data_IF_688292211644
#
_entry.id   IF_688292211644
#
_cell.length_a   1.000
_cell.length_b   1.000
_cell.length_c   1.000
_cell.angle_alpha   90.00
_cell.angle_beta   90.00
_cell.angle_gamma   90.00
#
_symmetry.space_group_name_H-M   'P 1'
#
loop_
_entity.id
_entity.type
_entity.pdbx_description
1 polymer ?
#
# COMPACT_ATOMS: atom_id res chain seq x y z
N UNK A 1 -4.40 -26.54 -0.80
CA UNK A 1 -3.25 -26.44 -1.09
C UNK A 1 -2.99 -26.14 -2.50
N UNK A 2 -3.73 -26.30 -3.44
CA UNK A 2 -3.46 -26.00 -5.26
C UNK A 2 -3.50 -24.15 -5.31
N UNK A 3 -4.57 -23.55 -4.32
CA UNK A 3 -4.80 -21.86 -4.87
C UNK A 3 -3.51 -20.82 -4.23
N UNK A 4 -3.11 -21.22 -2.36
CA UNK A 4 -1.81 -20.49 -2.46
C UNK A 4 -0.71 -20.72 -3.48
N UNK A 5 -0.62 -21.51 -3.72
CA UNK A 5 0.53 -21.95 -5.00
C UNK A 5 0.21 -21.41 -6.18
N UNK A 6 -1.22 -21.67 -6.97
CA UNK A 6 -1.01 -20.54 -8.24
C UNK A 6 -1.33 -18.88 -8.21
N UNK A 7 -1.43 -18.65 -6.69
CA UNK A 7 -1.60 -17.11 -6.44
C UNK A 7 0.09 -16.44 -6.13
N UNK A 8 1.19 -17.57 -5.47
CA UNK A 8 2.31 -17.29 -5.08
C UNK A 8 3.19 -17.72 -6.89
N UNK A 9 2.87 -18.29 -7.64
CA UNK A 9 3.22 -18.42 -8.92
C UNK A 9 2.76 -17.18 -9.65
N UNK A 10 1.75 -16.84 -9.94
CA UNK A 10 1.40 -15.56 -10.49
C UNK A 10 1.91 -14.61 -10.30
N UNK A 11 1.91 -14.19 -8.76
CA UNK A 11 3.05 -12.90 -8.34
C UNK A 11 4.72 -13.08 -8.60
N UNK A 12 5.07 -14.48 -8.80
CA UNK A 12 6.81 -14.37 -9.40
C UNK A 12 6.53 -14.05 -10.80
N UNK A 13 5.68 -14.74 -11.35
CA UNK A 13 5.60 -14.83 -13.01
C UNK A 13 5.46 -13.95 -14.01
N UNK A 14 4.63 -13.04 -13.13
CA UNK A 14 4.57 -11.65 -13.25
C UNK A 14 5.43 -10.57 -13.59
N UNK A 15 5.92 -9.91 -14.79
CA UNK A 15 6.62 -8.33 -14.82
C UNK A 15 5.49 -7.75 -15.29
N UNK A 16 6.35 -6.18 -15.70
CA UNK A 16 6.12 -4.97 -15.72
C UNK A 16 5.19 -5.10 -16.88
N UNK A 17 5.47 -5.97 -18.36
CA UNK A 17 5.38 -5.99 -19.54
C UNK A 17 4.20 -7.28 -20.00
N UNK A 18 3.75 -7.94 -18.67
CA UNK A 18 2.63 -8.61 -18.81
C UNK A 18 1.70 -7.87 -18.10
N UNK A 19 1.63 -6.30 -17.89
CA UNK A 19 0.37 -5.94 -17.08
C UNK A 19 0.26 -5.03 -18.37
N UNK A 20 -1.03 -4.74 -18.83
CA UNK A 20 -2.08 -4.23 -19.69
C UNK A 20 -1.57 -2.76 -19.54
N UNK A 21 -1.52 -2.14 -20.69
CA UNK A 21 -1.28 -0.19 -20.73
C UNK A 21 -2.53 0.34 -20.02
N UNK A 22 -3.59 0.02 -20.17
CA UNK A 22 -4.72 0.49 -19.62
C UNK A 22 -4.88 0.29 -17.97
N UNK A 23 -4.17 -0.97 -17.66
CA UNK A 23 -3.68 -1.12 -16.14
C UNK A 23 -2.67 -0.56 -15.52
N UNK A 24 -2.08 -0.38 -16.67
CA UNK A 24 -0.63 0.88 -15.88
C UNK A 24 -0.78 1.73 -15.58
N UNK A 25 -2.01 2.95 -16.70
CA UNK A 25 -2.36 3.81 -15.63
C UNK A 25 -2.99 3.88 -15.21
N UNK A 26 -4.20 3.34 -14.76
CA UNK A 26 -4.73 2.94 -13.48
C UNK A 26 -4.01 2.43 -12.11
N UNK A 27 -3.13 2.10 -12.93
CA UNK A 27 -2.10 1.51 -11.12
C UNK A 27 -1.09 3.17 -10.82
N UNK A 28 -1.13 4.13 -11.81
CA UNK A 28 -0.43 5.32 -11.62
C UNK A 28 -1.44 5.90 -11.14
N UNK A 29 -2.77 6.14 -11.49
CA UNK A 29 -3.89 6.93 -10.97
C UNK A 29 -3.84 6.72 -9.57
N UNK A 30 -3.81 5.22 -8.48
CA UNK A 30 -4.09 4.86 -7.68
C UNK A 30 -2.60 5.34 -6.59
N UNK A 31 -1.57 5.39 -7.19
CA UNK A 31 -0.56 5.92 -6.82
C UNK A 31 -0.51 7.37 -6.35
N UNK A 32 -0.96 8.12 -7.17
CA UNK A 32 -1.43 9.26 -7.45
C UNK A 32 -2.00 9.81 -6.62
N UNK A 33 -3.32 9.30 -6.62
CA UNK A 33 -4.48 9.41 -5.38
C UNK A 33 -3.75 9.28 -3.93
N UNK A 34 -3.47 8.12 -3.50
CA UNK A 34 -2.80 7.54 -2.53
C UNK A 34 -2.06 8.86 -2.15
N UNK A 35 -0.95 9.16 -2.66
CA UNK A 35 -0.13 10.38 -1.97
C UNK A 35 -0.94 11.55 -2.21
N UNK A 36 -2.10 12.04 -2.71
CA UNK A 36 -2.61 13.22 -2.24
C UNK A 36 -3.15 13.31 -1.08
N UNK A 37 -4.40 12.14 -1.13
CA UNK A 37 -4.58 11.67 0.32
C UNK A 37 -3.58 11.71 1.81
N UNK A 38 -2.71 10.87 1.55
CA UNK A 38 -1.72 10.83 2.14
C UNK A 38 -0.83 12.32 3.24
N UNK A 39 -0.57 13.09 1.78
CA UNK A 39 -0.57 14.45 1.93
C UNK A 39 -0.88 15.32 2.71
N UNK A 40 -2.26 15.05 1.85
CA UNK A 40 -3.40 15.87 3.28
C UNK A 40 -3.53 15.21 4.51
N UNK A 41 -3.48 13.90 5.01
CA UNK A 41 -4.01 13.24 6.00
C UNK A 41 -2.71 13.23 7.11
N UNK A 42 -1.59 14.24 6.44
CA UNK A 42 -0.20 14.42 7.32
C UNK A 42 -0.62 15.30 8.51
N UNK A 43 -1.40 15.89 8.42
CA UNK A 43 -2.27 17.23 9.51
C UNK A 43 -3.23 16.80 10.05
N UNK A 44 -3.71 15.52 10.17
CA UNK A 44 -4.46 15.13 10.91
C UNK A 44 -3.59 14.31 12.60
N UNK A 45 -4.59 14.86 13.85
CA UNK A 45 -4.21 14.44 14.98
C UNK A 45 -3.54 12.95 15.14
N UNK A 46 -4.04 12.13 14.67
CA UNK A 46 -3.51 10.66 14.31
C UNK A 46 -2.43 10.20 14.35
N UNK A 47 -2.09 10.92 12.31
CA UNK A 47 -0.84 11.44 11.52
C UNK A 47 0.37 11.77 12.57
N UNK A 48 -0.06 13.08 13.58
CA UNK A 48 0.74 13.49 14.38
C UNK A 48 0.93 11.78 15.85
N UNK A 49 0.12 11.62 16.45
CA UNK A 49 0.36 10.45 16.76
C UNK A 49 1.51 9.56 16.54
N UNK A 50 0.97 8.82 15.37
CA UNK A 50 1.64 7.84 14.36
C UNK A 50 3.27 8.35 14.44
N UNK A 51 3.35 9.68 14.09
CA UNK A 51 4.91 10.11 13.94
C UNK A 51 5.87 10.18 15.02
N UNK A 52 4.94 10.61 16.34
CA UNK A 52 5.86 10.72 17.38
C UNK A 52 6.30 9.09 17.92
N UNK A 53 5.57 8.18 17.68
CA UNK A 53 5.44 6.79 18.15
C UNK A 53 6.48 6.35 17.63
N UNK A 54 6.98 6.48 16.09
CA UNK A 54 7.52 5.81 15.39
C UNK A 54 9.34 6.81 15.69
N UNK A 55 9.00 7.82 16.00
CA UNK A 55 10.32 8.92 16.07
C UNK A 55 10.90 8.42 17.51
N UNK A 56 9.77 8.08 18.83
CA UNK A 56 10.23 7.23 19.96
C UNK A 56 10.84 6.12 20.03
N UNK A 57 10.15 4.69 18.99
CA UNK A 57 10.94 3.51 18.60
C UNK A 57 12.22 3.49 17.86
N UNK A 58 12.34 4.60 17.13
CA UNK A 58 13.37 4.64 16.44
C UNK A 58 13.36 3.94 15.19
N UNK A 59 14.57 3.33 14.99
CA UNK A 59 15.41 2.46 13.75
C UNK A 59 16.54 2.75 13.08
N UNK A 60 16.72 2.08 12.38
CA UNK A 60 17.80 2.16 11.19
C UNK A 60 16.79 3.28 9.97
N UNK A 61 17.75 4.39 9.85
CA UNK A 61 17.33 4.72 8.73
C UNK A 61 17.13 4.47 7.17
N UNK A 62 16.15 3.77 6.79
CA UNK A 62 15.87 3.07 5.43
C UNK A 62 14.90 3.19 5.00
N UNK A 63 13.80 3.70 4.89
CA UNK A 63 12.62 4.50 4.66
C UNK A 63 11.71 5.83 5.43
N UNK A 64 11.26 6.68 4.26
CA UNK A 64 10.65 7.86 4.64
C UNK A 64 9.70 7.66 5.22
N UNK A 65 9.05 8.82 6.41
CA UNK A 65 7.91 8.66 6.59
C UNK A 65 6.94 9.94 5.74
N UNK A 66 5.75 9.79 4.98
CA UNK A 66 5.44 10.85 3.88
C UNK A 66 5.52 12.40 4.22
N UNK A 67 5.58 13.09 3.78
CA UNK A 67 5.49 14.53 4.45
C UNK A 67 6.58 15.18 5.16
N UNK A 68 7.26 14.22 6.22
CA UNK A 68 8.12 14.80 6.46
C UNK A 68 9.74 14.86 6.56
N UNK A 69 10.43 14.95 7.45
CA UNK A 69 12.05 15.11 7.12
C UNK A 69 12.41 13.37 7.61
N UNK A 70 11.52 12.72 8.76
CA UNK A 70 12.10 12.00 9.26
C UNK A 70 12.12 10.49 8.59
N UNK A 71 12.77 9.82 9.07
CA UNK A 71 13.58 8.56 8.58
C UNK A 71 13.50 7.31 9.46
N UNK A 72 13.20 6.15 9.11
CA UNK A 72 13.18 5.18 10.69
C UNK A 72 13.10 3.77 9.50
N UNK A 73 13.07 2.46 10.38
CA UNK A 73 12.89 0.96 9.57
C UNK A 73 11.95 1.09 8.71
N UNK A 74 12.63 0.03 8.19
CA UNK A 74 11.10 -0.38 6.98
C UNK A 74 9.68 -0.72 6.89
N UNK A 75 9.64 -1.45 8.50
CA UNK A 75 8.04 -1.51 9.53
C UNK A 75 7.60 -0.50 9.76
N UNK A 76 8.17 0.24 10.21
CA UNK A 76 7.78 1.49 11.25
C UNK A 76 7.20 2.94 9.71
N UNK A 77 7.73 2.60 8.65
CA UNK A 77 7.69 3.78 7.82
C UNK A 77 6.55 3.44 6.92
N UNK A 78 6.11 1.76 7.22
CA UNK A 78 4.81 1.26 5.97
C UNK A 78 3.81 1.79 7.40
N UNK A 79 4.04 1.32 8.76
CA UNK A 79 2.80 1.39 9.47
C UNK A 79 2.32 2.94 9.64
N UNK A 80 3.54 3.77 9.85
CA UNK A 80 2.77 5.47 9.90
C UNK A 80 2.58 5.80 8.38
N UNK A 81 2.85 5.84 7.05
CA UNK A 81 2.55 5.78 6.11
C UNK A 81 0.92 5.11 5.65
N UNK A 82 1.01 3.78 6.25
CA UNK A 82 -0.33 3.32 6.40
C UNK A 82 -1.45 3.81 6.98
N UNK A 83 -1.08 4.48 8.22
CA UNK A 83 -2.01 5.07 9.24
C UNK A 83 -2.58 6.76 8.35
N UNK A 84 -1.06 7.40 8.00
CA UNK A 84 -1.26 8.96 7.03
C UNK A 84 -2.16 8.50 5.55
N UNK A 85 -1.88 7.61 5.33
CA UNK A 85 -2.79 7.31 3.73
C UNK A 85 -4.13 6.96 4.08
N UNK A 86 -4.79 6.84 5.35
CA UNK A 86 -6.28 6.43 5.66
C UNK A 86 -6.43 7.32 6.87
N UNK A 87 -6.12 8.18 6.93
CA UNK A 87 -6.11 9.02 8.18
C UNK A 87 -7.58 10.10 7.78
N UNK A 88 -7.88 10.43 6.53
CA UNK A 88 -9.29 10.67 5.97
C UNK A 88 -10.61 10.39 5.76
N UNK A 89 -9.97 9.19 5.46
CA UNK A 89 -11.10 8.02 5.16
C UNK A 89 -11.48 8.49 3.08
N UNK A 90 -10.60 9.21 2.38
CA UNK A 90 -10.22 9.62 1.38
C UNK A 90 -10.06 8.82 0.22
N UNK A 91 -9.10 7.62 0.73
CA UNK A 91 -8.39 6.97 -0.06
C UNK A 91 -9.07 5.70 -1.27
N UNK A 92 -8.40 5.34 -2.36
CA UNK A 92 -9.12 4.80 -2.75
C UNK A 92 -9.71 2.96 -2.35
N UNK A 93 -11.15 2.91 -2.72
CA UNK A 93 -12.00 2.11 -2.25
C UNK A 93 -12.76 0.86 -3.61
N UNK A 94 -12.77 -0.62 -3.50
CA UNK A 94 -13.39 -1.25 -4.03
C UNK A 94 -14.47 -2.13 -3.95
N UNK A 95 -15.57 -0.98 -4.40
CA UNK A 95 -16.76 -1.42 -3.55
C UNK A 95 -17.75 -2.64 -3.77
N UNK A 96 -17.09 -3.95 -4.52
CA UNK A 96 -17.56 -5.10 -4.64
C UNK A 96 -16.95 -5.96 -2.98
N UNK A 97 -15.60 -5.34 -3.02
CA UNK A 97 -14.97 -6.42 -2.22
C UNK A 97 -15.00 -5.57 -0.53
N UNK A 98 -15.27 -4.31 -1.13
CA UNK A 98 -14.91 -3.44 0.51
C UNK A 98 -14.02 -3.22 1.23
N UNK A 99 -12.98 -2.69 0.35
CA UNK A 99 -11.64 -3.20 0.66
C UNK A 99 -10.80 -1.58 0.07
N UNK A 100 -9.92 -0.76 0.91
CA UNK A 100 -8.81 0.48 0.63
C UNK A 100 -8.00 -0.21 0.30
N UNK A 101 -7.71 -1.12 -0.97
CA UNK A 101 -6.24 -1.17 -1.66
C UNK A 101 -5.45 -1.10 -1.23
N UNK A 102 -5.12 0.62 -1.98
CA UNK A 102 -3.96 1.46 -1.91
C UNK A 102 -3.00 1.77 -0.62
N UNK A 103 -4.39 2.53 0.11
CA UNK A 103 -3.83 2.70 1.49
C UNK A 103 -3.02 1.53 2.42
N UNK A 104 -3.51 0.15 2.19
CA UNK A 104 -3.23 -0.96 2.91
C UNK A 104 -1.83 -1.32 2.19
N UNK A 105 -1.56 -1.29 1.04
CA UNK A 105 -0.23 -2.11 0.46
C UNK A 105 0.58 -1.17 -0.33
N UNK A 106 0.47 0.35 -0.85
CA UNK A 106 1.33 0.74 -1.18
C UNK A 106 2.34 1.59 0.00
N UNK A 107 2.35 1.59 1.27
CA UNK A 107 3.02 2.16 2.59
C UNK A 107 4.27 1.37 2.68
N UNK A 108 3.76 -0.37 2.28
CA UNK A 108 5.05 -1.27 2.47
C UNK A 108 5.61 -1.03 1.33
N UNK A 109 4.99 -1.05 -0.03
CA UNK A 109 6.08 -1.27 -0.80
C UNK A 109 7.03 -0.19 -1.31
N UNK A 110 6.49 0.76 -0.75
CA UNK A 110 7.34 2.13 -0.82
C UNK A 110 8.48 2.07 0.06
N UNK A 111 8.10 1.82 1.60
CA UNK A 111 9.22 1.50 2.78
C UNK A 111 10.09 1.13 1.84
N UNK A 112 10.05 -0.74 1.49
CA UNK A 112 10.86 -1.81 1.02
C UNK A 112 11.48 -1.42 -0.16
N UNK A 113 10.96 -0.46 -1.45
CA UNK A 113 11.71 -0.01 -2.56
C UNK A 113 12.67 1.03 -2.13
N UNK A 114 12.40 2.37 -0.86
CA UNK A 114 13.31 3.48 -1.08
C UNK A 114 14.85 2.34 -0.46
N UNK A 115 14.49 1.57 0.50
CA UNK A 115 15.52 0.55 1.27
C UNK A 115 16.44 -0.12 0.23
N UNK A 116 15.83 -0.73 -0.89
CA UNK A 116 16.29 -1.66 -2.02
C UNK A 116 16.58 -0.81 -2.91
N UNK A 117 16.27 0.52 -3.56
CA UNK A 117 16.63 1.69 -4.55
C UNK A 117 16.18 0.63 -5.63
N UNK A 118 14.13 0.46 -5.51
CA UNK A 118 13.64 -0.31 -6.71
C UNK A 118 13.23 0.82 -7.60
N UNK A 119 12.90 0.76 -9.15
CA UNK A 119 12.78 1.34 -10.19
C UNK A 119 11.11 1.91 -9.68
N UNK A 120 10.71 2.93 -10.76
CA UNK A 120 9.34 3.10 -10.64
C UNK A 120 8.48 2.12 -11.30
N UNK A 121 9.26 1.58 -12.45
CA UNK A 121 8.61 -0.03 -13.14
C UNK A 121 8.12 -0.85 -11.85
N UNK A 122 8.93 -1.53 -10.98
CA UNK A 122 9.00 -2.08 -9.98
C UNK A 122 7.98 -1.68 -8.62
N UNK A 123 7.88 -0.59 -8.43
CA UNK A 123 7.34 -0.16 -7.72
C UNK A 123 5.79 -0.14 -8.54
N UNK A 124 5.35 0.07 -9.53
CA UNK A 124 3.73 -0.13 -10.29
C UNK A 124 3.47 -1.53 -10.36
N UNK A 125 4.21 -2.20 -10.37
CA UNK A 125 4.21 -3.69 -11.34
C UNK A 125 3.74 -4.22 -9.60
N UNK A 126 4.76 -4.02 -8.48
CA UNK A 126 4.08 -4.68 -7.12
C UNK A 126 2.83 -3.58 -6.38
N UNK A 127 2.21 -2.45 -6.72
CA UNK A 127 1.27 -1.87 -6.58
C UNK A 127 -0.16 -2.92 -7.13
N UNK A 128 0.19 -3.24 -8.74
CA UNK A 128 -0.88 -3.51 -9.18
C UNK A 128 -1.50 -4.82 -9.06
N UNK A 129 0.04 -5.83 -8.79
CA UNK A 129 -0.07 -6.80 -8.25
C UNK A 129 -0.71 -7.15 -6.88
N UNK A 130 -0.51 -6.25 -5.94
CA UNK A 130 -0.71 -6.47 -4.67
C UNK A 130 -2.53 -6.08 -4.45
N UNK A 131 -2.90 -4.97 -4.93
CA UNK A 131 -4.60 -4.90 -5.47
C UNK A 131 -4.99 -5.96 -5.99
N UNK A 132 -5.00 -6.46 -7.42
CA UNK A 132 -5.35 -7.41 -7.63
C UNK A 132 -5.19 -9.13 -6.96
N UNK A 133 -4.34 -9.13 -6.19
CA UNK A 133 -4.27 -10.39 -5.00
C UNK A 133 -5.62 -10.05 -4.07
N UNK A 134 -5.63 -8.80 -3.21
CA UNK A 134 -5.81 -8.30 -1.92
C UNK A 134 -7.05 -8.45 -2.52
N UNK A 135 -7.95 -8.24 -3.95
CA UNK A 135 -9.05 -8.01 -4.30
C UNK A 135 -9.09 -9.50 -4.50
N UNK A 136 -8.69 -10.35 -5.23
CA UNK A 136 -9.14 -11.74 -5.51
C UNK A 136 -9.58 -12.62 -4.48
N UNK A 137 -8.68 -11.99 -3.39
CA UNK A 137 -9.39 -12.88 -1.70
C UNK A 137 -10.55 -12.15 -1.30
N UNK A 138 -11.00 -11.52 -1.29
CA UNK A 138 -12.28 -10.47 -1.04
C UNK A 138 -13.13 -11.13 -1.88
N UNK A 139 -13.15 -11.08 -2.82
CA UNK A 139 -14.25 -11.90 -4.03
C UNK A 139 -14.31 -13.03 -3.35
N UNK A 140 -13.44 -13.66 -3.27
CA UNK A 140 -13.07 -15.34 -2.43
C UNK A 140 -14.23 -15.61 -1.07
N UNK A 141 -14.26 -14.67 -0.27
CA UNK A 141 -14.56 -14.69 0.93
C UNK A 141 -16.32 -14.07 0.93
N UNK A 142 -16.84 -12.88 -0.31
CA UNK A 142 -17.88 -12.71 0.06
C UNK A 142 -17.73 -11.73 0.83
N UNK A 143 -19.18 -11.14 1.23
CA UNK A 143 -19.53 -10.24 2.10
C UNK A 143 -19.67 -10.36 3.48
N UNK A 144 -19.58 -11.91 3.90
CA UNK A 144 -19.58 -13.16 5.31
C UNK A 144 -18.49 -12.20 6.17
N UNK A 145 -17.68 -12.16 5.74
CA UNK A 145 -16.59 -11.50 6.51
C UNK A 145 -16.91 -9.83 6.75
N UNK A 146 -17.53 -9.39 6.18
CA UNK A 146 -17.66 -8.22 7.17
C UNK A 146 -19.20 -7.57 7.64
N UNK A 147 -20.18 -8.71 7.37
CA UNK A 147 -21.20 -8.81 8.07
C UNK A 147 -21.31 -9.33 9.69
N UNK A 148 -20.06 -10.05 9.82
CA UNK A 148 -19.57 -10.68 11.23
C UNK A 148 -18.88 -9.79 12.19
N UNK A 149 -18.68 -8.34 11.82
CA UNK A 149 -17.32 -7.44 12.29
C UNK A 149 -15.78 -8.27 12.72
#
# INVERSE_FOLDING_TARGET
MKVTRKLAEFIHDTNFQNIPPDVVEKGKECFLDWQGVALAGTTEESSKIIIDYVKDAGGKEQASIIGTKIKTNISNAALANGLIGHALDFDDYHEATVIHASAACLPAILAVAENVGSSGEEVLTALILSIDIALRIGLGLGDYHYQRG
#
